data_IF_636529307954
#
_entry.id   IF_636529307954
#
_cell.length_a   1.000
_cell.length_b   1.000
_cell.length_c   1.000
_cell.angle_alpha   90.00
_cell.angle_beta   90.00
_cell.angle_gamma   90.00
#
_symmetry.space_group_name_H-M   'P 1'
#
loop_
_entity.id
_entity.type
_entity.pdbx_description
1 polymer ?
#
# COMPACT_ATOMS: atom_id res chain seq x y z
N UNK A 1 0.79 11.75 6.00
CA UNK A 1 1.93 11.05 5.51
C UNK A 1 2.86 11.83 4.32
N UNK A 2 2.07 11.75 3.34
CA UNK A 2 1.97 11.80 1.78
C UNK A 2 2.63 13.72 1.88
N UNK A 3 1.72 14.76 2.47
CA UNK A 3 1.80 15.74 2.16
C UNK A 3 3.09 16.37 3.29
N UNK A 4 3.14 15.55 3.95
CA UNK A 4 4.35 15.99 5.29
C UNK A 4 5.70 15.64 4.70
N UNK A 5 5.75 14.17 3.84
CA UNK A 5 7.27 13.77 3.81
C UNK A 5 8.08 14.59 2.27
N UNK A 6 6.65 14.50 1.31
CA UNK A 6 6.52 15.61 -0.05
C UNK A 6 7.86 14.80 -0.47
N UNK A 7 8.33 13.53 -0.50
CA UNK A 7 9.25 13.00 -1.10
C UNK A 7 9.11 12.99 -2.75
N UNK A 8 9.68 13.18 -3.48
CA UNK A 8 9.74 13.02 -5.17
C UNK A 8 9.59 11.72 -5.61
N UNK A 9 8.92 11.28 -6.52
CA UNK A 9 8.93 10.38 -7.53
C UNK A 9 10.67 9.81 -7.87
N UNK A 10 10.54 9.02 -8.43
CA UNK A 10 12.00 8.44 -9.00
C UNK A 10 12.29 8.66 -10.20
N UNK A 11 13.25 9.48 -10.51
CA UNK A 11 13.86 10.45 -11.48
C UNK A 11 14.80 9.67 -12.15
N UNK A 12 15.30 8.28 -11.85
CA UNK A 12 16.35 7.79 -12.61
C UNK A 12 15.65 6.39 -14.03
N UNK A 13 14.41 6.50 -13.61
CA UNK A 13 13.51 5.40 -14.71
C UNK A 13 12.22 6.42 -15.11
N UNK A 14 11.78 6.34 -16.60
CA UNK A 14 11.20 6.84 -16.86
C UNK A 14 9.04 6.18 -16.66
N UNK A 15 8.50 7.14 -16.24
CA UNK A 15 7.62 6.42 -15.09
C UNK A 15 6.89 5.81 -16.75
N UNK A 16 6.19 4.23 -16.61
CA UNK A 16 5.97 3.70 -17.93
C UNK A 16 4.17 3.94 -17.63
N UNK A 17 3.60 5.16 -16.92
CA UNK A 17 2.26 5.01 -16.09
C UNK A 17 2.28 6.32 -15.77
N UNK A 18 1.08 7.49 -16.83
CA UNK A 18 1.05 9.00 -15.99
C UNK A 18 0.52 8.80 -14.40
N UNK A 19 1.12 9.51 -13.87
CA UNK A 19 0.97 9.59 -12.00
C UNK A 19 -0.10 11.04 -11.83
N UNK A 20 -1.04 10.51 -11.23
CA UNK A 20 -1.86 11.60 -10.69
C UNK A 20 -1.25 12.58 -9.72
N UNK A 21 -0.02 12.38 -9.33
CA UNK A 21 0.72 13.58 -8.28
C UNK A 21 2.31 13.35 -8.14
N UNK A 22 2.87 14.85 -7.69
CA UNK A 22 4.08 14.77 -7.68
C UNK A 22 4.99 13.86 -6.51
N UNK A 23 4.30 13.29 -5.26
CA UNK A 23 4.62 12.52 -3.94
C UNK A 23 4.54 10.97 -4.19
N UNK A 24 5.81 10.71 -4.12
CA UNK A 24 5.96 9.48 -3.71
C UNK A 24 5.70 8.13 -2.73
N UNK A 25 6.24 8.63 -1.53
CA UNK A 25 5.90 8.57 -0.33
C UNK A 25 4.69 8.77 0.41
N UNK A 26 4.08 7.91 1.11
CA UNK A 26 4.12 6.28 0.80
C UNK A 26 3.48 5.96 -0.63
N UNK A 27 3.45 4.48 -0.89
CA UNK A 27 3.14 4.42 -1.95
C UNK A 27 1.29 3.75 -1.58
N UNK A 28 0.07 4.48 -2.23
CA UNK A 28 -0.68 4.72 -2.34
C UNK A 28 -1.52 3.16 -2.50
N UNK A 29 -0.54 2.66 -3.60
CA UNK A 29 -1.81 1.51 -3.87
C UNK A 29 -1.34 0.34 -2.99
N UNK A 30 0.32 0.35 -2.31
CA UNK A 30 0.59 -1.02 -1.92
C UNK A 30 0.11 -0.78 -0.26
N UNK A 31 -0.36 0.69 0.22
CA UNK A 31 -1.21 0.91 1.45
C UNK A 31 -2.60 -0.10 1.28
N UNK A 32 -3.63 0.42 0.06
CA UNK A 32 -4.76 -0.12 -0.12
C UNK A 32 -4.69 -1.66 -0.11
N UNK A 33 -4.07 -2.16 -1.09
CA UNK A 33 -4.10 -3.48 -1.41
C UNK A 33 -3.16 -4.63 0.45
N UNK A 34 -2.20 -3.69 0.55
CA UNK A 34 -1.98 -4.58 2.16
C UNK A 34 -2.98 -4.35 2.96
N UNK A 35 -4.05 -3.05 3.17
CA UNK A 35 -5.49 -3.20 3.73
C UNK A 35 -6.39 -4.18 3.14
N UNK A 36 -6.35 -4.87 2.60
CA UNK A 36 -7.48 -5.21 1.46
C UNK A 36 -6.60 -6.69 2.02
N UNK A 37 -5.77 -7.22 1.73
CA UNK A 37 -5.08 -8.34 2.26
C UNK A 37 -5.43 -8.91 3.30
N UNK A 38 -5.37 -7.64 4.48
CA UNK A 38 -5.55 -8.09 5.70
C UNK A 38 -6.85 -8.46 6.21
N UNK A 39 -8.03 -7.59 5.57
CA UNK A 39 -9.23 -7.83 6.05
C UNK A 39 -9.62 -9.32 4.95
N UNK A 40 -9.88 -9.30 4.14
CA UNK A 40 -9.88 -10.21 2.87
C UNK A 40 -9.76 -11.53 3.03
N UNK A 41 -8.26 -11.66 3.78
CA UNK A 41 -7.43 -12.57 4.56
C UNK A 41 -8.11 -13.31 5.52
N UNK A 42 -8.25 -12.21 6.86
CA UNK A 42 -9.56 -12.77 7.62
C UNK A 42 -10.41 -13.43 7.27
N UNK A 43 -11.31 -12.94 6.27
CA UNK A 43 -12.16 -13.54 5.79
C UNK A 43 -12.34 -14.87 4.97
N UNK A 44 -10.94 -15.49 5.01
CA UNK A 44 -10.73 -16.41 4.61
C UNK A 44 -10.15 -16.64 2.84
N UNK A 45 -10.81 -15.64 2.30
CA UNK A 45 -10.03 -14.97 0.77
C UNK A 45 -8.99 -14.98 0.71
N UNK A 46 -8.43 -16.34 0.28
CA UNK A 46 -6.28 -16.24 0.55
C UNK A 46 -6.24 -15.79 -0.96
N UNK A 47 -6.42 -15.73 -2.15
CA UNK A 47 -6.07 -15.36 -3.13
C UNK A 47 -5.98 -13.85 -3.62
N UNK A 48 -6.31 -12.70 -2.22
CA UNK A 48 -5.88 -11.54 -1.87
C UNK A 48 -4.25 -11.65 -1.59
N UNK A 49 -3.74 -12.03 -0.83
CA UNK A 49 -2.38 -12.32 -1.01
C UNK A 49 -1.59 -12.12 -1.91
N UNK A 50 -1.25 -13.26 -2.53
CA UNK A 50 -0.83 -12.93 -4.60
C UNK A 50 -1.25 -11.42 -4.91
N UNK A 51 -2.11 -11.32 -5.17
CA UNK A 51 -2.66 -9.88 -5.62
C UNK A 51 -1.85 -8.55 -5.24
N UNK A 52 -1.82 -8.82 -3.69
CA UNK A 52 -1.89 -7.89 -3.05
C UNK A 52 -0.49 -7.44 -3.41
N UNK A 53 0.51 -8.89 -2.99
CA UNK A 53 1.81 -9.14 -3.17
C UNK A 53 2.38 -8.37 -4.99
N UNK A 54 1.49 -8.34 -5.95
CA UNK A 54 1.54 -8.29 -7.33
C UNK A 54 1.22 -6.63 -7.35
N UNK A 55 0.12 -6.20 -7.13
CA UNK A 55 -0.01 -4.39 -6.62
C UNK A 55 1.30 -4.12 -6.39
N UNK A 56 1.85 -4.60 -5.29
CA UNK A 56 3.37 -3.74 -4.41
C UNK A 56 4.50 -3.84 -6.05
N UNK A 57 4.42 -5.32 -6.40
CA UNK A 57 5.43 -5.31 -7.55
C UNK A 57 5.23 -4.33 -8.77
N UNK A 58 3.97 -4.36 -9.18
CA UNK A 58 3.26 -3.50 -10.33
C UNK A 58 4.30 -2.02 -10.19
N UNK A 59 4.28 -1.44 -8.71
CA UNK A 59 4.83 -0.38 -8.63
C UNK A 59 5.95 0.12 -8.68
N UNK A 60 6.88 -1.07 -8.84
CA UNK A 60 8.65 -1.12 -9.00
C UNK A 60 8.71 -0.87 -10.30
N UNK A 61 7.75 -2.16 -11.25
CA UNK A 61 8.15 -2.35 -12.64
C UNK A 61 7.81 -0.63 -13.32
N UNK A 62 6.48 -0.29 -12.87
CA UNK A 62 6.63 1.28 -13.76
C UNK A 62 7.11 2.17 -13.23
N UNK A 63 8.00 1.92 -12.15
CA UNK A 63 9.00 2.97 -11.90
C UNK A 63 8.64 4.15 -11.26
N UNK A 64 7.40 3.97 -10.42
CA UNK A 64 6.66 5.48 -9.88
C UNK A 64 6.99 5.11 -8.67
N UNK A 65 7.57 4.09 -7.79
CA UNK A 65 7.78 4.31 -6.44
C UNK A 65 9.08 3.51 -6.34
N UNK A 66 9.81 3.73 -5.15
CA UNK A 66 10.87 3.54 -4.45
C UNK A 66 10.31 2.17 -3.64
N UNK A 67 11.53 1.14 -3.66
CA UNK A 67 10.88 -0.24 -2.84
C UNK A 67 10.56 0.41 -1.52
N UNK A 68 11.36 1.15 -0.31
CA UNK A 68 10.92 1.69 0.76
C UNK A 68 9.23 2.64 0.29
N UNK A 69 9.13 3.24 -0.43
CA UNK A 69 7.55 3.81 -0.59
C UNK A 69 6.52 2.73 -0.30
N UNK A 70 6.64 1.66 -1.42
CA UNK A 70 6.02 0.39 -1.23
C UNK A 70 6.43 -0.43 0.35
N UNK A 71 7.22 -0.96 0.75
CA UNK A 71 7.22 -1.03 2.19
C UNK A 71 6.85 -0.39 3.49
N UNK A 72 6.49 1.21 2.94
CA UNK A 72 6.13 1.85 4.57
C UNK A 72 4.60 1.88 4.15
N UNK A 73 4.09 1.83 2.44
CA UNK A 73 2.59 2.04 2.58
C UNK A 73 1.85 0.39 2.81
N UNK A 74 2.56 -0.91 2.29
CA UNK A 74 2.49 -1.72 2.98
C UNK A 74 2.00 -1.90 4.51
N UNK A 75 2.80 -1.66 5.13
CA UNK A 75 3.02 -1.23 6.94
C UNK A 75 2.15 -0.23 7.44
N UNK A 76 1.73 0.85 6.63
CA UNK A 76 0.70 1.51 6.95
C UNK A 76 -0.76 0.68 6.94
N UNK A 77 -0.81 0.12 5.85
CA UNK A 77 -2.24 -0.29 5.27
C UNK A 77 -2.46 -1.77 5.82
N UNK A 78 -1.66 -2.52 6.36
CA UNK A 78 -1.56 -3.55 7.15
C UNK A 78 -1.80 -3.08 8.70
N UNK A 79 -1.61 -2.44 9.15
CA UNK A 79 -1.42 -1.82 10.31
C UNK A 79 -2.75 -0.97 11.14
N UNK A 80 -3.26 -0.06 9.98
CA UNK A 80 -4.16 0.89 9.75
C UNK A 80 -5.92 -0.37 9.71
N UNK A 81 -5.38 -1.70 8.90
CA UNK A 81 -6.66 -2.93 8.81
C UNK A 81 -6.61 -3.38 10.45
N UNK A 82 -5.39 -3.92 10.40
CA UNK A 82 -5.56 -4.59 11.91
C UNK A 82 -5.99 -4.12 12.98
N UNK A 83 -6.03 -2.76 13.21
CA UNK A 83 -6.57 -1.64 14.42
C UNK A 83 -7.46 -1.42 14.35
N UNK A 84 -8.11 -1.29 13.29
CA UNK A 84 -9.51 -1.20 13.02
C UNK A 84 -10.42 -2.55 13.11
N UNK A 85 -10.17 -3.75 12.45
CA UNK A 85 -10.39 -4.88 12.85
C UNK A 85 -10.49 -4.86 14.14
N UNK A 86 -9.67 -4.67 15.19
CA UNK A 86 -9.68 -4.92 16.40
C UNK A 86 -10.50 -4.11 17.21
N UNK A 87 -10.53 -3.35 16.94
CA UNK A 87 -11.36 -1.87 17.48
C UNK A 87 -13.35 -2.77 17.43
N UNK A 88 -13.28 -2.85 16.00
CA UNK A 88 -14.60 -3.52 15.79
C UNK A 88 -14.89 -4.83 16.73
N UNK A 89 -14.34 -5.16 16.81
CA UNK A 89 -13.95 -6.56 17.83
C UNK A 89 -14.06 -6.11 19.37
N UNK A 90 -13.34 -5.13 19.83
CA UNK A 90 -13.17 -4.53 20.81
C UNK A 90 -14.86 -3.94 21.59
N UNK A 91 -15.17 -2.98 20.46
CA UNK A 91 -16.43 -2.48 20.80
C UNK A 91 -17.83 -3.57 20.77
N UNK A 92 -17.63 -4.88 20.54
CA UNK A 92 -18.23 -5.64 20.45
C UNK A 92 -19.12 -6.35 21.85
N UNK A 93 -17.88 -5.93 23.08
CA UNK A 93 -17.72 -6.79 24.11
C UNK A 93 -18.14 -5.48 24.81
#
# INVERSE_FOLDING_TARGET
>A
VKRVVRRPRPAHVVPLVRTAGRHSFPSSHATSAAAAAVVFGALGVRAVWPLAAAVCASRLVVGVHYPSDVAAGAALGALTARLGADWMRGGTR
#
